data_IF_924527941643
#
_entry.id   IF_924527941643
#
_cell.length_a   1.000
_cell.length_b   1.000
_cell.length_c   1.000
_cell.angle_alpha   90.00
_cell.angle_beta   90.00
_cell.angle_gamma   90.00
#
_symmetry.space_group_name_H-M   'P 1'
#
loop_
_entity.id
_entity.type
_entity.pdbx_description
1 polymer ?
#
# COMPACT_ATOMS: atom_id res chain seq x y z
N UNK A 1 8.85 -13.47 -3.29
CA UNK A 1 7.68 -13.12 -3.21
C UNK A 1 8.13 -11.86 -2.26
N UNK A 2 7.58 -10.90 -3.02
CA UNK A 2 7.88 -9.23 -2.84
C UNK A 2 6.48 -8.06 -3.09
N UNK A 3 6.56 -7.27 -1.50
CA UNK A 3 5.67 -6.26 -1.78
C UNK A 3 6.10 -5.00 -2.74
N UNK A 4 4.84 -4.52 -3.05
CA UNK A 4 5.21 -3.33 -4.22
C UNK A 4 4.80 -2.17 -3.05
N UNK A 5 6.08 -1.32 -2.80
CA UNK A 5 5.88 -0.12 -1.58
C UNK A 5 5.72 0.95 -2.86
N UNK A 6 4.87 2.17 -3.11
CA UNK A 6 4.77 3.33 -3.71
C UNK A 6 5.46 4.59 -2.77
N UNK A 7 5.91 4.64 -2.62
CA UNK A 7 6.35 6.12 -2.75
C UNK A 7 6.27 7.54 -3.39
N UNK A 8 6.10 8.42 -3.34
CA UNK A 8 6.05 9.94 -4.35
C UNK A 8 6.81 9.78 -5.73
N UNK A 9 5.73 9.27 -6.88
CA UNK A 9 6.38 9.30 -7.82
C UNK A 9 7.08 7.41 -8.35
N UNK A 10 7.73 6.91 -7.43
CA UNK A 10 7.89 5.71 -7.85
C UNK A 10 7.45 4.44 -6.85
N UNK A 11 7.32 3.22 -7.27
CA UNK A 11 7.44 2.08 -6.99
C UNK A 11 8.78 0.96 -6.86
N UNK A 12 9.11 0.68 -5.60
CA UNK A 12 9.87 -0.43 -5.57
C UNK A 12 9.58 -1.81 -5.14
N UNK A 13 10.28 -2.40 -5.24
CA UNK A 13 9.74 -4.05 -4.49
C UNK A 13 10.37 -4.50 -3.70
N UNK A 14 10.09 -4.81 -2.65
CA UNK A 14 10.66 -4.97 -1.08
C UNK A 14 9.81 -6.83 -0.46
N UNK A 15 11.03 -7.45 -0.17
CA UNK A 15 11.55 -8.53 -0.21
C UNK A 15 10.73 -8.50 1.78
N UNK A 16 9.40 -9.79 2.17
CA UNK A 16 9.74 -10.01 3.70
C UNK A 16 10.66 -10.79 3.87
N UNK A 17 11.08 -10.16 5.37
CA UNK A 17 12.16 -11.05 5.80
C UNK A 17 11.29 -12.50 6.69
N UNK A 18 10.22 -12.15 6.74
CA UNK A 18 9.55 -13.05 7.49
C UNK A 18 9.40 -14.79 6.97
N UNK A 19 8.71 -15.49 7.77
CA UNK A 19 8.85 -16.92 7.07
C UNK A 19 8.20 -17.20 6.00
N UNK A 20 8.43 -17.75 5.01
CA UNK A 20 7.61 -17.57 3.87
C UNK A 20 7.83 -16.16 2.91
N UNK A 21 8.55 -14.94 3.19
CA UNK A 21 8.66 -13.76 2.62
C UNK A 21 7.02 -13.17 3.26
N UNK A 22 6.58 -13.57 3.85
CA UNK A 22 5.93 -12.91 4.92
C UNK A 22 6.14 -11.67 5.09
N UNK A 23 5.57 -10.63 5.31
CA UNK A 23 5.66 -9.43 6.53
C UNK A 23 4.73 -8.95 7.62
N UNK A 24 5.67 -8.86 8.22
CA UNK A 24 4.73 -8.95 10.21
C UNK A 24 4.40 -7.13 9.99
N UNK A 25 3.01 -7.17 10.90
CA UNK A 25 2.81 -6.20 10.86
C UNK A 25 3.43 -5.16 11.18
N UNK A 26 4.55 -4.87 11.61
CA UNK A 26 5.32 -4.04 12.53
C UNK A 26 6.09 -3.35 11.47
N UNK A 27 6.32 -4.51 10.76
CA UNK A 27 7.01 -4.08 9.43
C UNK A 27 6.79 -2.96 8.52
N UNK A 28 5.28 -3.58 8.15
CA UNK A 28 4.61 -2.83 7.59
C UNK A 28 4.20 -1.56 7.98
N UNK A 29 4.27 -1.28 9.48
CA UNK A 29 4.01 0.02 10.22
C UNK A 29 4.79 0.86 9.95
N UNK A 30 6.66 0.24 10.11
CA UNK A 30 7.58 0.70 9.79
C UNK A 30 7.79 1.61 8.24
N UNK A 31 7.52 0.84 7.32
CA UNK A 31 6.84 1.24 6.12
C UNK A 31 6.02 2.16 5.63
N UNK A 32 4.94 2.25 5.88
CA UNK A 32 4.13 3.34 5.92
C UNK A 32 4.19 4.73 6.41
N UNK A 33 4.98 4.35 7.89
CA UNK A 33 5.47 5.62 8.72
C UNK A 33 4.16 5.54 9.86
N UNK A 34 3.58 4.37 10.38
CA UNK A 34 2.14 4.86 11.23
C UNK A 34 1.07 3.80 11.19
N UNK A 35 0.01 4.62 11.91
CA UNK A 35 -1.01 3.79 12.07
C UNK A 35 -1.80 3.53 10.48
N UNK A 36 -1.83 1.81 10.59
CA UNK A 36 -2.47 1.47 9.10
C UNK A 36 -3.88 1.53 9.40
N UNK A 37 -3.43 1.46 8.37
CA UNK A 37 -5.15 1.36 7.65
C UNK A 37 -5.62 0.46 6.33
N UNK A 38 -5.73 -0.75 6.53
CA UNK A 38 -6.23 -1.69 5.42
C UNK A 38 -7.16 -1.39 4.07
N UNK A 39 -7.10 -0.86 3.31
CA UNK A 39 -7.91 -0.03 2.08
C UNK A 39 -8.33 -1.84 0.89
N UNK A 40 -9.16 -1.92 0.99
CA UNK A 40 -9.48 -3.44 0.23
C UNK A 40 -8.92 -3.21 -1.66
N UNK A 41 -8.22 -3.87 -2.40
CA UNK A 41 -8.81 -3.42 -3.41
C UNK A 41 -9.50 -4.70 -4.98
N UNK A 42 -10.16 -3.90 -5.71
CA UNK A 42 -10.87 -4.79 -6.70
C UNK A 42 -9.46 -5.03 -7.49
N UNK A 43 -9.21 -6.46 -7.51
CA UNK A 43 -7.70 -7.12 -8.21
C UNK A 43 -6.79 -6.54 -8.94
N UNK A 44 -6.07 -6.11 -8.33
CA UNK A 44 -5.24 -4.66 -9.59
C UNK A 44 -3.73 -5.69 -9.79
N UNK A 45 -3.51 -5.80 -11.13
CA UNK A 45 -2.98 -6.36 -11.31
C UNK A 45 -1.60 -5.01 -11.89
N UNK A 46 -0.26 -5.35 -11.57
CA UNK A 46 0.80 -4.83 -11.66
C UNK A 46 1.93 -5.79 -12.46
N UNK A 47 2.58 -5.88 -13.58
CA UNK A 47 3.71 -6.65 -14.08
C UNK A 47 3.05 -8.28 -13.76
N UNK A 48 1.58 -8.51 -13.87
CA UNK A 48 1.37 -10.11 -13.93
C UNK A 48 1.29 -10.20 -11.98
N UNK A 49 1.62 -9.60 -11.77
CA UNK A 49 1.05 -10.13 -10.32
C UNK A 49 -0.10 -9.34 -9.80
N UNK A 50 -1.02 -10.21 -9.26
CA UNK A 50 -2.48 -9.33 -8.01
C UNK A 50 -2.54 -8.89 -7.25
N UNK A 51 -2.64 -7.71 -6.66
CA UNK A 51 -2.63 -7.07 -5.28
C UNK A 51 -4.11 -6.97 -5.23
N UNK A 52 -4.10 -7.33 -3.82
CA UNK A 52 -5.47 -7.40 -3.17
C UNK A 52 -5.80 -6.63 -2.25
N UNK A 53 -4.95 -5.49 -1.39
CA UNK A 53 -4.79 -4.82 -0.56
C UNK A 53 -3.63 -3.63 -0.74
N UNK A 54 -4.08 -2.59 -0.21
CA UNK A 54 -3.58 -0.90 -0.01
C UNK A 54 -3.20 -0.74 1.12
N UNK A 55 -2.16 -0.79 1.94
CA UNK A 55 -2.00 -0.49 3.11
C UNK A 55 -1.58 1.49 3.11
N UNK A 56 -2.03 1.89 3.98
CA UNK A 56 -2.15 3.50 4.00
C UNK A 56 -1.52 3.87 5.43
N UNK A 57 -0.61 5.08 5.83
CA UNK A 57 -0.79 5.35 7.39
C UNK A 57 -2.31 6.32 7.53
N UNK A 58 -2.75 6.05 8.36
CA UNK A 58 -4.41 6.64 8.17
C UNK A 58 -4.06 8.27 8.84
N UNK A 59 -2.95 8.33 9.57
CA UNK A 59 -2.48 9.94 10.16
C UNK A 59 -1.28 10.30 9.07
N UNK A 60 -1.23 10.34 7.99
CA UNK A 60 -0.80 10.67 7.05
C UNK A 60 -0.80 12.14 7.17
N UNK A 61 -2.20 12.91 6.67
CA UNK A 61 -2.42 13.68 6.70
C UNK A 61 -2.43 15.16 7.66
N UNK A 62 -2.34 14.71 9.22
CA UNK A 62 -2.31 14.95 9.79
C UNK A 62 -0.63 14.86 10.49
N UNK A 63 0.27 14.36 9.67
CA UNK A 63 1.47 14.29 9.62
C UNK A 63 2.04 15.21 8.30
N UNK A 64 1.38 16.14 7.78
CA UNK A 64 1.35 16.68 6.56
C UNK A 64 2.16 15.83 5.78
N UNK A 65 2.17 14.66 5.90
CA UNK A 65 2.76 13.38 3.94
C UNK A 65 2.15 14.28 2.78
N UNK A 66 3.22 14.04 1.54
CA UNK A 66 2.45 14.57 0.49
C UNK A 66 1.89 13.39 -0.23
N UNK A 67 0.62 14.66 -1.35
CA UNK A 67 -0.43 13.52 -1.81
C UNK A 67 0.58 12.54 -2.40
N UNK A 68 -0.17 10.87 -2.80
CA UNK A 68 0.77 10.10 -3.49
C UNK A 68 -0.84 9.87 -4.36
N UNK A 69 0.04 10.70 -5.68
CA UNK A 69 -1.09 10.43 -6.57
C UNK A 69 -0.96 9.07 -7.41
N UNK A 70 0.16 8.29 -7.61
CA UNK A 70 -0.40 6.93 -7.80
C UNK A 70 -1.31 5.84 -7.00
N UNK A 71 -0.51 5.91 -5.73
CA UNK A 71 -1.70 5.21 -4.97
C UNK A 71 -3.16 5.79 -4.88
N UNK A 72 -3.24 7.21 -5.02
CA UNK A 72 -5.03 7.63 -5.02
C UNK A 72 -5.42 7.05 -6.64
N UNK A 73 -4.94 7.12 -7.98
CA UNK A 73 -5.13 6.43 -8.70
C UNK A 73 -5.40 4.92 -8.56
N UNK A 74 -4.89 3.91 -8.08
CA UNK A 74 -4.49 3.09 -8.08
C UNK A 74 -6.40 2.76 -6.83
N UNK A 75 -6.63 3.19 -6.43
CA UNK A 75 -7.79 3.25 -5.15
C UNK A 75 -8.60 3.90 -6.39
N UNK A 76 -8.62 4.61 -7.21
CA UNK A 76 -9.97 4.51 -7.39
C UNK A 76 -10.16 3.97 -8.62
N UNK A 77 -9.16 3.39 -9.43
CA UNK A 77 -9.56 2.77 -10.22
C UNK A 77 -10.15 1.14 -10.48
N UNK A 78 -9.53 0.61 -8.67
CA UNK A 78 -10.20 -0.40 -7.89
C UNK A 78 -11.50 -0.04 -7.17
N UNK A 79 -12.28 0.91 -7.39
CA UNK A 79 -13.96 1.57 -6.74
C UNK A 79 -13.76 1.52 -5.17
N UNK A 80 -12.60 1.91 -4.58
CA UNK A 80 -12.46 1.66 -3.30
C UNK A 80 -11.97 2.80 -2.61
N UNK A 81 -11.79 4.02 -3.49
CA UNK A 81 -11.91 5.57 -2.70
C UNK A 81 -12.88 6.38 -4.12
N UNK A 82 -13.56 7.01 -2.80
CA UNK A 82 -14.69 8.26 -3.17
C UNK A 82 -13.38 9.20 -4.27
N UNK A 83 -14.33 9.86 -5.49
CA UNK A 83 -13.74 10.15 -6.33
C UNK A 83 -12.73 11.55 -5.63
N UNK A 84 -12.93 11.56 -4.29
CA UNK A 84 -12.85 13.28 -3.97
C UNK A 84 -11.63 12.80 -2.58
N UNK A 85 -11.54 11.29 -2.84
CA UNK A 85 -10.20 11.33 -1.43
C UNK A 85 -8.92 11.16 -2.39
N UNK A 86 -8.20 11.36 -1.43
CA UNK A 86 -6.70 11.72 -1.96
C UNK A 86 -5.60 10.60 -0.79
N UNK A 87 -4.90 9.71 -1.16
CA UNK A 87 -3.76 8.90 -0.45
C UNK A 87 -2.80 9.60 -0.22
N UNK A 88 -2.29 9.89 0.99
CA UNK A 88 -1.13 10.72 1.28
C UNK A 88 0.25 9.55 2.07
N UNK A 89 1.36 10.18 1.59
CA UNK A 89 2.43 9.21 2.15
C UNK A 89 2.89 8.24 1.20
N UNK A 90 3.55 7.17 1.82
CA UNK A 90 3.67 6.03 1.55
C UNK A 90 2.68 4.85 1.67
N UNK A 91 2.70 4.03 0.59
CA UNK A 91 1.70 3.03 0.43
C UNK A 91 2.47 1.50 0.07
N UNK A 92 1.79 0.73 1.04
CA UNK A 92 2.28 -0.25 0.51
C UNK A 92 1.09 -1.47 -0.17
N UNK A 93 1.60 -2.36 -1.26
CA UNK A 93 0.56 -3.07 -1.89
C UNK A 93 0.94 -4.59 -1.63
N UNK A 94 -0.06 -5.35 -1.17
CA UNK A 94 -0.02 -6.68 -0.79
C UNK A 94 -1.21 -7.53 -1.56
N UNK A 95 -0.48 -8.51 -1.98
CA UNK A 95 -1.56 -9.80 -2.68
C UNK A 95 -1.80 -10.57 -1.33
N UNK A 96 -3.07 -11.81 -1.56
CA UNK A 96 -3.57 -11.74 -0.36
C UNK A 96 -3.10 -13.14 0.46
N UNK A 97 -1.83 -13.14 -0.29
CA UNK A 97 -0.77 -14.30 0.75
C UNK A 97 0.22 -13.97 1.77
N UNK A 98 0.85 -12.50 1.34
CA UNK A 98 1.93 -12.00 1.87
C UNK A 98 1.05 -11.22 3.42
N UNK A 99 0.36 -11.07 3.92
CA UNK A 99 0.10 -10.78 5.41
C UNK A 99 -0.43 -12.35 6.17
N UNK A 100 0.09 -12.39 7.34
CA UNK A 100 -0.51 -13.14 8.16
C UNK A 100 -1.54 -12.63 9.09
#
# INVERSE_FOLDING_TARGET
MGIKICTDGQAFEVTGEGDQGKFMVHQLNDLVGGHLEFVGLRAFNIDGKFYKFMIVDSNGKQKEKPFNMLASQVGHNCGNLHSKDFVVGDVVLLQEHEVD
#
